data_IF_831776896332
#
_entry.id   IF_831776896332
#
_cell.length_a   1.000
_cell.length_b   1.000
_cell.length_c   1.000
_cell.angle_alpha   90.00
_cell.angle_beta   90.00
_cell.angle_gamma   90.00
#
_symmetry.space_group_name_H-M   'P 1'
#
loop_
_entity.id
_entity.type
_entity.pdbx_description
1 polymer ?
#
# COMPACT_ATOMS: atom_id res chain seq x y z
N UNK A 1 -6.41 15.31 -23.96
CA UNK A 1 -5.49 14.52 -24.66
C UNK A 1 -6.02 13.36 -24.11
N UNK A 2 -6.96 13.03 -24.67
CA UNK A 2 -7.39 11.60 -23.65
C UNK A 2 -6.54 10.38 -24.25
N UNK A 3 -5.23 10.19 -23.12
CA UNK A 3 -4.71 8.81 -23.09
C UNK A 3 -5.70 7.46 -23.05
N UNK A 4 -6.00 6.45 -23.60
CA UNK A 4 -6.63 5.29 -23.46
C UNK A 4 -5.51 4.57 -23.65
N UNK A 5 -5.41 4.55 -22.24
CA UNK A 5 -4.74 3.53 -21.05
C UNK A 5 -5.19 1.78 -22.46
N UNK A 6 -4.42 0.96 -22.22
CA UNK A 6 -4.60 0.00 -22.66
C UNK A 6 -5.39 -0.81 -22.13
N UNK A 7 -5.97 -1.49 -22.44
CA UNK A 7 -6.89 -2.71 -21.39
C UNK A 7 -6.10 -3.53 -20.65
N UNK A 8 -4.95 -3.88 -20.95
CA UNK A 8 -4.03 -4.70 -20.12
C UNK A 8 -3.43 -3.38 -18.86
N UNK A 9 -3.22 -2.63 -19.17
CA UNK A 9 -2.84 -1.30 -17.76
C UNK A 9 -3.18 -1.41 -17.42
N UNK A 10 -4.60 -0.93 -17.74
CA UNK A 10 -5.99 -0.58 -16.69
C UNK A 10 -6.54 -2.37 -15.78
N UNK A 11 -5.98 -3.39 -16.52
CA UNK A 11 -6.49 -4.25 -15.81
C UNK A 11 -5.16 -4.33 -14.55
N UNK A 12 -3.82 -4.38 -14.78
CA UNK A 12 -2.99 -4.54 -13.55
C UNK A 12 -2.83 -3.45 -12.55
N UNK A 13 -3.46 -1.74 -13.15
CA UNK A 13 -3.38 -1.15 -12.21
C UNK A 13 -4.96 -1.58 -11.63
N UNK A 14 -6.33 -1.83 -11.08
CA UNK A 14 -6.79 -2.71 -11.20
C UNK A 14 -6.46 -3.57 -9.80
N UNK A 15 -5.22 -4.25 -10.56
CA UNK A 15 -5.47 -5.49 -9.71
C UNK A 15 -4.37 -4.76 -8.35
N UNK A 16 -3.09 -4.35 -8.78
CA UNK A 16 -2.59 -3.62 -7.76
C UNK A 16 -3.14 -3.08 -6.57
N UNK A 17 -4.09 -2.17 -6.97
CA UNK A 17 -5.03 -1.27 -6.26
C UNK A 17 -5.91 -1.84 -5.48
N UNK A 18 -5.92 -2.99 -5.67
CA UNK A 18 -7.06 -4.06 -4.64
C UNK A 18 -6.37 -4.87 -3.91
N UNK A 19 -4.91 -5.09 -4.08
CA UNK A 19 -3.57 -6.15 -3.38
C UNK A 19 -3.35 -4.82 -2.16
N UNK A 20 -3.20 -4.09 -2.80
CA UNK A 20 -2.35 -2.42 -1.83
C UNK A 20 -3.74 -2.42 -0.66
N UNK A 21 -4.73 -2.32 -0.84
CA UNK A 21 -5.88 -1.93 -0.54
C UNK A 21 -6.24 -3.35 0.63
N UNK A 22 -6.11 -3.93 -0.12
CA UNK A 22 -6.72 -5.63 0.84
C UNK A 22 -5.12 -5.76 2.30
N UNK A 23 -3.94 -5.45 1.54
CA UNK A 23 -2.91 -5.69 2.51
C UNK A 23 -3.12 -4.52 3.74
N UNK A 24 -3.14 -2.83 3.57
CA UNK A 24 -3.66 -2.22 4.41
C UNK A 24 -5.25 -2.63 5.36
N UNK A 25 -5.80 -3.29 4.52
CA UNK A 25 -7.17 -3.54 5.44
C UNK A 25 -6.49 -4.27 6.29
N UNK A 26 -5.96 -5.38 6.46
CA UNK A 26 -5.28 -6.30 6.99
C UNK A 26 -4.13 -5.85 7.83
N UNK A 27 -3.72 -4.97 7.93
CA UNK A 27 -2.35 -4.51 8.52
C UNK A 27 -3.12 -3.34 9.41
N UNK A 28 -4.10 -2.67 9.34
CA UNK A 28 -5.04 -1.35 9.92
C UNK A 28 -6.19 -2.10 10.93
N UNK A 29 -6.96 -2.76 10.19
CA UNK A 29 -8.11 -3.68 10.80
C UNK A 29 -7.99 -4.88 12.06
N UNK A 30 -7.02 -5.33 11.52
CA UNK A 30 -6.25 -6.74 12.26
C UNK A 30 -5.16 -6.26 13.32
N UNK A 31 -5.05 -4.73 13.79
CA UNK A 31 -3.99 -4.87 14.77
C UNK A 31 -3.96 -4.91 16.15
N UNK A 32 -5.02 -4.88 16.45
CA UNK A 32 -5.31 -5.05 18.02
C UNK A 32 -5.19 -6.73 18.21
N UNK A 33 -5.72 -7.75 16.90
CA UNK A 33 -5.41 -8.83 17.52
C UNK A 33 -4.04 -9.38 17.23
N UNK A 34 -3.05 -9.15 16.19
CA UNK A 34 -1.76 -9.62 15.96
C UNK A 34 -1.24 -8.90 17.08
N UNK A 35 -1.21 -8.24 17.64
CA UNK A 35 -0.62 -7.03 18.69
C UNK A 35 -0.95 -7.82 20.37
N UNK A 36 -2.23 -8.22 19.67
CA UNK A 36 -2.59 -9.02 21.71
C UNK A 36 -1.88 -10.86 21.31
N UNK A 37 -1.90 -11.36 19.98
CA UNK A 37 -1.12 -12.44 19.82
C UNK A 37 0.31 -11.97 20.36
N UNK A 38 0.92 -11.16 19.75
CA UNK A 38 1.90 -10.95 19.83
C UNK A 38 2.81 -10.74 21.41
N UNK A 39 2.05 -9.58 22.42
CA UNK A 39 2.36 -9.51 24.02
C UNK A 39 2.16 -10.88 24.39
N UNK A 40 1.23 -11.55 24.26
CA UNK A 40 0.84 -12.64 25.11
C UNK A 40 1.71 -13.65 24.62
N UNK A 41 1.60 -14.56 23.75
CA UNK A 41 2.63 -15.62 23.07
C UNK A 41 3.99 -15.33 22.74
N UNK A 42 4.09 -14.33 22.67
CA UNK A 42 5.69 -13.85 21.94
C UNK A 42 6.31 -14.28 20.61
N UNK A 43 5.16 -14.62 20.00
CA UNK A 43 5.21 -15.72 18.66
C UNK A 43 5.14 -14.81 17.65
N UNK A 44 5.98 -14.72 17.13
CA UNK A 44 5.93 -14.13 15.37
C UNK A 44 5.38 -14.80 13.86
N UNK A 45 4.62 -16.11 14.19
CA UNK A 45 3.93 -16.61 13.16
C UNK A 45 3.20 -16.64 12.94
N UNK A 46 2.19 -15.35 12.97
CA UNK A 46 0.96 -15.19 12.65
C UNK A 46 1.36 -13.87 11.65
N UNK A 47 2.50 -13.07 11.92
CA UNK A 47 2.67 -12.12 11.05
C UNK A 47 3.09 -12.53 9.61
N UNK A 48 3.54 -13.60 9.06
CA UNK A 48 3.60 -13.62 7.14
C UNK A 48 1.81 -13.61 7.15
N UNK A 49 1.14 -14.05 7.86
CA UNK A 49 -0.14 -13.82 7.25
C UNK A 49 -0.96 -12.38 6.53
N UNK A 50 -0.36 -11.52 7.79
CA UNK A 50 -0.81 -10.16 7.58
C UNK A 50 -0.22 -9.22 5.99
N UNK A 51 1.04 -9.53 6.23
CA UNK A 51 1.88 -9.27 5.29
C UNK A 51 2.22 -9.82 3.86
N UNK A 52 1.35 -10.96 3.93
CA UNK A 52 0.94 -11.44 2.50
C UNK A 52 0.53 -10.11 1.58
N UNK A 53 1.67 -10.39 0.39
CA UNK A 53 1.10 -9.58 -0.60
C UNK A 53 1.12 -10.13 -2.35
N UNK A 54 0.26 -9.48 -3.49
CA UNK A 54 0.76 -10.22 -4.43
C UNK A 54 2.07 -9.60 -5.36
N UNK A 55 2.46 -8.14 -4.89
CA UNK A 55 3.12 -7.40 -5.15
C UNK A 55 4.53 -7.73 -5.84
N UNK A 56 5.11 -8.40 -4.34
CA UNK A 56 6.32 -9.15 -4.67
C UNK A 56 6.06 -10.27 -5.44
N UNK A 57 5.36 -10.38 -6.09
CA UNK A 57 5.58 -11.87 -6.94
C UNK A 57 5.19 -11.31 -8.60
N UNK A 58 5.62 -9.91 -8.49
CA UNK A 58 4.64 -9.51 -9.96
C UNK A 58 6.49 -8.80 -10.81
N UNK A 59 5.94 -9.51 -11.84
CA UNK A 59 7.62 -9.28 -13.05
C UNK A 59 7.54 -7.98 -13.24
N UNK A 60 8.80 -7.71 -13.72
CA UNK A 60 9.38 -6.42 -14.36
C UNK A 60 8.53 -6.25 -15.38
N UNK A 61 8.24 -6.87 -16.06
CA UNK A 61 7.22 -6.90 -17.40
C UNK A 61 5.79 -6.38 -17.25
N UNK A 62 5.34 -7.21 -16.30
CA UNK A 62 3.99 -6.63 -15.77
C UNK A 62 3.95 -4.98 -14.92
N UNK A 63 5.16 -4.89 -14.35
CA UNK A 63 5.08 -3.59 -13.89
C UNK A 63 5.37 -2.21 -14.64
N UNK A 64 5.71 -2.77 -16.26
CA UNK A 64 6.10 -2.00 -17.11
C UNK A 64 4.80 -1.21 -17.35
N UNK A 65 3.50 -1.61 -17.57
CA UNK A 65 2.40 -1.58 -18.04
C UNK A 65 1.76 -0.16 -17.25
N UNK A 66 2.51 0.32 -15.98
CA UNK A 66 2.68 1.39 -14.82
C UNK A 66 3.46 2.58 -15.74
N UNK A 67 2.39 3.68 -14.99
CA UNK A 67 3.23 4.63 -15.14
C UNK A 67 4.39 4.97 -14.00
N UNK A 68 5.34 6.22 -14.32
CA UNK A 68 6.48 6.20 -13.33
C UNK A 68 6.04 6.33 -11.90
N UNK A 69 4.70 7.44 -12.14
CA UNK A 69 4.09 8.02 -10.46
C UNK A 69 3.88 7.20 -10.15
N UNK A 70 2.28 5.74 -10.66
CA UNK A 70 2.52 4.55 -10.01
C UNK A 70 3.42 3.51 -9.39
N UNK A 71 4.49 3.28 -10.51
CA UNK A 71 5.51 2.48 -10.17
C UNK A 71 6.70 3.29 -8.88
N UNK A 72 6.46 4.69 -8.00
CA UNK A 72 7.35 5.21 -7.66
C UNK A 72 6.28 5.11 -6.14
N UNK A 73 4.97 5.10 -6.45
CA UNK A 73 3.88 5.10 -5.10
C UNK A 73 3.80 4.22 -4.79
N UNK A 74 4.11 2.36 -5.51
CA UNK A 74 4.11 1.27 -5.02
C UNK A 74 5.41 0.76 -4.46
N UNK A 75 6.11 1.44 -4.98
CA UNK A 75 7.46 0.97 -4.29
C UNK A 75 7.54 2.09 -2.63
N UNK A 76 7.16 2.83 -2.55
CA UNK A 76 7.01 3.80 -1.47
C UNK A 76 6.27 2.79 -0.30
N UNK A 77 5.22 2.75 -0.88
CA UNK A 77 4.19 1.79 -0.06
C UNK A 77 4.75 0.23 0.54
N UNK A 78 4.77 -0.44 -0.67
CA UNK A 78 5.43 -1.79 -0.45
C UNK A 78 6.98 -1.99 0.44
N UNK A 79 7.51 -1.10 0.29
CA UNK A 79 8.65 -0.87 1.18
C UNK A 79 8.99 -0.45 2.56
N UNK A 80 7.39 0.44 2.89
CA UNK A 80 7.33 0.61 4.14
C UNK A 80 6.33 -0.33 4.69
N UNK A 81 5.72 -1.62 3.92
CA UNK A 81 5.07 -2.26 4.56
C UNK A 81 6.14 -3.35 5.19
N UNK A 82 7.18 -3.68 3.72
CA UNK A 82 8.29 -4.31 4.71
C UNK A 82 9.72 -3.89 5.62
N UNK A 83 9.22 -2.72 5.59
CA UNK A 83 10.14 -1.90 6.72
C UNK A 83 8.84 -2.54 8.13
N UNK A 84 7.64 -2.28 8.08
CA UNK A 84 6.85 -3.21 9.31
C UNK A 84 7.02 -4.27 9.59
N UNK A 85 6.70 -4.90 8.76
CA UNK A 85 7.31 -6.24 8.66
C UNK A 85 9.00 -6.75 9.34
N UNK A 86 9.64 -6.15 8.74
CA UNK A 86 11.03 -6.40 9.38
C UNK A 86 11.17 -6.11 10.75
N UNK A 87 10.74 -4.90 11.28
CA UNK A 87 10.82 -4.61 12.24
C UNK A 87 9.58 -5.76 13.62
N UNK A 88 8.89 -6.03 12.96
CA UNK A 88 8.13 -6.65 13.79
C UNK A 88 8.99 -8.25 14.47
N UNK A 89 9.28 -8.70 13.15
CA UNK A 89 9.89 -9.97 12.95
C UNK A 89 11.14 -10.03 13.56
N UNK A 90 11.93 -8.85 14.12
CA UNK A 90 13.38 -8.76 14.96
C UNK A 90 13.59 -7.76 15.91
N UNK A 91 12.07 -7.19 16.47
CA UNK A 91 12.49 -6.03 17.97
C UNK A 91 12.19 -6.98 18.37
N UNK A 92 13.02 -6.42 20.15
CA UNK A 92 13.19 -6.67 21.54
C UNK A 92 12.48 -6.38 22.16
N UNK A 93 11.82 -5.31 21.70
CA UNK A 93 11.28 -3.83 22.08
C UNK A 93 9.95 -4.43 22.74
N UNK A 94 9.78 -4.09 23.83
CA UNK A 94 8.71 -4.03 25.05
C UNK A 94 7.14 -3.97 24.17
N UNK A 95 6.15 -4.61 24.34
CA UNK A 95 4.89 -4.26 23.67
C UNK A 95 4.17 -3.12 23.54
N UNK A 96 4.28 -2.39 24.73
CA UNK A 96 3.47 -0.63 24.08
C UNK A 96 4.24 -0.42 23.69
N UNK A 97 5.75 -0.29 23.27
CA UNK A 97 6.40 0.36 22.18
C UNK A 97 6.63 0.27 21.09
N UNK A 98 6.08 -1.35 20.67
CA UNK A 98 5.77 -2.16 19.41
C UNK A 98 4.74 -1.70 18.89
N UNK A 99 3.41 -1.57 20.44
CA UNK A 99 2.08 -1.18 19.59
C UNK A 99 2.24 0.65 19.27
N UNK A 100 3.09 1.66 20.38
CA UNK A 100 2.92 2.71 19.44
C UNK A 100 3.61 3.02 17.84
N UNK A 101 4.65 1.88 17.83
CA UNK A 101 5.23 2.08 16.47
C UNK A 101 4.34 1.44 15.45
N UNK A 102 4.06 0.77 15.68
CA UNK A 102 2.48 -0.01 14.90
C UNK A 102 1.59 1.01 14.55
N UNK A 103 1.17 1.39 15.10
CA UNK A 103 0.21 2.91 15.17
C UNK A 103 1.00 3.79 14.25
N UNK A 104 2.34 4.16 14.31
CA UNK A 104 3.42 4.67 13.84
C UNK A 104 3.21 4.66 12.16
N UNK A 105 3.12 3.25 12.02
CA UNK A 105 3.69 2.38 10.74
C UNK A 105 2.34 2.80 10.13
N UNK A 106 1.13 2.50 10.94
CA UNK A 106 -0.18 2.71 10.33
C UNK A 106 -0.89 3.56 9.24
N UNK A 107 -0.61 4.96 10.13
CA UNK A 107 -0.29 6.33 9.89
C UNK A 107 0.43 6.73 8.42
N UNK A 108 1.64 6.50 8.58
CA UNK A 108 2.75 6.28 7.71
C UNK A 108 1.91 5.71 6.30
N UNK A 109 1.81 4.49 6.44
CA UNK A 109 0.68 3.45 4.96
C UNK A 109 -0.77 3.94 4.74
N UNK A 110 -1.64 4.76 5.70
CA UNK A 110 -2.51 5.46 5.01
C UNK A 110 -2.10 6.05 4.39
N UNK A 111 -0.87 7.36 4.62
CA UNK A 111 -0.65 8.21 3.80
C UNK A 111 -0.07 8.01 2.46
N UNK A 112 0.59 7.18 2.24
CA UNK A 112 1.50 6.34 0.91
C UNK A 112 0.50 5.88 0.39
N UNK A 113 -0.94 5.21 0.88
CA UNK A 113 -1.49 4.46 0.29
C UNK A 113 -2.92 5.16 -0.24
N UNK A 114 -3.10 6.28 0.34
CA UNK A 114 -3.84 7.50 -0.22
C UNK A 114 -3.23 8.15 -1.51
N UNK A 115 -1.80 8.25 -1.33
CA UNK A 115 -1.14 8.87 -2.24
C UNK A 115 -1.41 7.89 -3.91
N UNK A 116 -0.82 6.49 -3.21
CA UNK A 116 -0.60 5.39 -4.11
C UNK A 116 -1.61 5.75 -5.10
N UNK A 117 -3.06 5.47 -4.76
CA UNK A 117 -4.60 5.58 -4.87
C UNK A 117 -4.77 6.92 -6.01
N UNK A 118 -4.12 7.51 -5.31
CA UNK A 118 -4.33 8.67 -6.54
C UNK A 118 -3.24 8.91 -7.69
N UNK A 119 -1.93 8.22 -7.19
CA UNK A 119 -1.32 7.84 -9.08
C UNK A 119 -2.40 6.86 -9.75
N UNK A 120 -2.84 5.76 -9.29
CA UNK A 120 -3.29 4.89 -10.02
C UNK A 120 -5.04 5.54 -10.45
N UNK A 121 -5.84 6.27 -9.74
CA UNK A 121 -6.91 6.70 -10.49
C UNK A 121 -6.97 8.15 -11.39
N UNK A 122 -5.57 8.75 -11.17
CA UNK A 122 -5.23 10.26 -11.92
C UNK A 122 -4.77 9.01 -13.62
N UNK A 123 -3.89 8.28 -13.32
CA UNK A 123 -3.57 7.34 -14.63
C UNK A 123 -4.35 6.26 -15.25
N UNK A 124 -5.30 6.15 -14.48
CA UNK A 124 -7.11 5.39 -14.89
C UNK A 124 -7.67 6.00 -15.73
N UNK A 125 -7.79 7.44 -15.40
CA UNK A 125 -8.58 8.44 -16.17
C UNK A 125 -9.66 8.94 -15.00
N UNK A 126 -10.05 8.37 -13.74
CA UNK A 126 -10.72 8.59 -12.99
C UNK A 126 -10.97 9.72 -12.63
N UNK A 127 -9.91 10.50 -12.23
CA UNK A 127 -9.62 12.16 -11.58
C UNK A 127 -9.89 12.86 -13.21
N UNK A 128 -10.52 13.45 -13.55
CA UNK A 128 -10.37 14.55 -14.14
C UNK A 128 -10.08 15.85 -13.70
N UNK A 129 -9.03 16.07 -13.83
CA UNK A 129 -8.73 17.59 -13.84
C UNK A 129 -9.72 18.65 -14.21
N UNK A 130 -10.61 18.94 -13.13
CA UNK A 130 -11.46 20.38 -13.33
C UNK A 130 -10.29 21.28 -13.85
N UNK A 131 -10.03 21.27 -14.43
CA UNK A 131 -9.13 22.91 -15.02
C UNK A 131 -10.19 22.92 -16.13
N UNK A 132 -11.47 23.42 -15.72
CA UNK A 132 -12.55 24.52 -16.83
C UNK A 132 -12.11 25.53 -16.43
N UNK A 133 -12.03 26.66 -16.86
CA UNK A 133 -12.71 28.02 -17.15
C UNK A 133 -12.74 29.18 -15.79
N UNK A 134 -11.41 29.36 -15.51
CA UNK A 134 -11.40 31.24 -15.12
C UNK A 134 -10.74 31.53 -16.50
N UNK A 135 -11.20 31.70 -17.64
CA UNK A 135 -10.80 32.99 -18.07
C UNK A 135 -11.56 32.97 -19.13
N UNK A 136 -11.74 34.32 -19.01
CA UNK A 136 -12.98 34.74 -20.11
C UNK A 136 -14.41 35.41 -19.38
N UNK A 137 -14.41 36.73 -18.39
CA UNK A 137 -15.18 37.79 -19.24
C UNK A 137 -15.02 38.45 -17.22
#
# INVERSE_FOLDING_TARGET
>A
MKIKIGEESQRMLMLLKLDARRLFERIKYRAPEYMYEFSLKRTRDHFPAVFTNRYGEATFQELMLCGQEVIAGLDQFYSKVDEMRWYLNHTQDMPNRVEDKVHAYIRELEKLFETLNLFIDVEMGLIKENINHETDN
#
